data_IF_590447459830
#
_entry.id   IF_590447459830
#
_cell.length_a   1.000
_cell.length_b   1.000
_cell.length_c   1.000
_cell.angle_alpha   90.00
_cell.angle_beta   90.00
_cell.angle_gamma   90.00
#
_symmetry.space_group_name_H-M   'P 1'
#
loop_
_entity.id
_entity.type
_entity.pdbx_description
1 polymer ?
#
# COMPACT_ATOMS: atom_id res chain seq x y z
N UNK A 1 15.56 -39.42 -9.48
CA UNK A 1 14.85 -38.18 -8.14
C UNK A 1 15.19 -36.69 -8.83
N UNK A 2 13.87 -36.16 -9.50
CA UNK A 2 14.43 -34.88 -9.83
C UNK A 2 14.30 -33.91 -8.60
N UNK A 3 15.62 -33.01 -8.19
CA UNK A 3 15.87 -31.88 -7.49
C UNK A 3 14.80 -30.97 -7.92
N UNK A 4 14.05 -30.55 -7.09
CA UNK A 4 13.30 -29.15 -7.29
C UNK A 4 14.42 -27.88 -7.19
N UNK A 5 14.21 -27.53 -8.49
CA UNK A 5 14.85 -26.09 -7.90
C UNK A 5 14.05 -25.54 -7.14
N UNK A 6 14.41 -24.85 -5.92
CA UNK A 6 13.68 -24.10 -5.65
C UNK A 6 14.45 -22.81 -6.41
N UNK A 7 13.64 -21.93 -6.99
CA UNK A 7 13.39 -20.73 -7.22
C UNK A 7 13.42 -19.48 -5.90
N UNK A 8 14.39 -19.72 -5.43
CA UNK A 8 14.99 -18.26 -4.42
C UNK A 8 14.82 -17.16 -5.17
N UNK A 9 13.72 -16.79 -5.76
CA UNK A 9 13.35 -15.37 -6.30
C UNK A 9 13.95 -14.56 -5.22
N UNK A 10 14.98 -14.29 -4.94
CA UNK A 10 15.81 -13.27 -4.32
C UNK A 10 16.23 -12.21 -5.59
N UNK A 11 15.27 -11.88 -6.26
CA UNK A 11 16.02 -10.77 -6.71
C UNK A 11 16.02 -9.29 -5.91
N UNK A 12 17.29 -9.46 -5.51
CA UNK A 12 17.70 -7.83 -5.52
C UNK A 12 17.35 -6.96 -6.77
N UNK A 13 16.42 -6.99 -7.37
CA UNK A 13 16.62 -5.82 -8.39
C UNK A 13 16.60 -4.50 -7.67
N UNK A 14 17.37 -3.96 -8.55
CA UNK A 14 17.79 -2.11 -8.65
C UNK A 14 16.57 -1.82 -9.42
N UNK A 15 15.15 -2.12 -8.75
CA UNK A 15 13.97 -1.54 -9.48
C UNK A 15 14.15 -0.53 -10.14
N UNK A 16 13.79 -0.13 -11.22
CA UNK A 16 14.34 0.74 -12.10
C UNK A 16 13.18 1.66 -11.53
N UNK A 17 13.67 2.97 -11.82
CA UNK A 17 13.00 4.47 -11.17
C UNK A 17 11.33 4.18 -11.77
N UNK A 18 11.07 3.71 -13.44
CA UNK A 18 9.50 3.55 -13.45
C UNK A 18 9.05 2.63 -12.60
N UNK A 19 9.27 1.41 -12.62
CA UNK A 19 8.98 -0.01 -11.75
C UNK A 19 8.54 0.76 -10.15
N UNK A 20 9.49 1.73 -9.53
CA UNK A 20 9.44 2.29 -8.25
C UNK A 20 8.04 3.02 -8.44
N UNK A 21 8.01 3.64 -9.23
CA UNK A 21 6.93 4.57 -9.61
C UNK A 21 5.47 4.18 -9.98
N UNK A 22 5.68 2.93 -10.80
CA UNK A 22 4.04 2.14 -10.99
C UNK A 22 3.98 1.32 -9.54
N UNK A 23 4.94 0.96 -8.91
CA UNK A 23 4.23 0.69 -7.58
C UNK A 23 3.53 1.46 -6.87
N UNK A 24 4.29 2.84 -6.43
CA UNK A 24 3.82 3.64 -5.53
C UNK A 24 2.45 4.18 -6.30
N UNK A 25 2.13 4.20 -7.55
CA UNK A 25 0.95 4.43 -8.26
C UNK A 25 -0.20 3.23 -8.07
N UNK A 26 0.18 1.88 -8.23
CA UNK A 26 -0.76 0.88 -7.68
C UNK A 26 -1.08 0.60 -6.20
N UNK A 27 0.01 1.26 -5.08
CA UNK A 27 -0.69 1.65 -4.20
C UNK A 27 -1.39 2.48 -3.58
N UNK A 28 -1.86 3.69 -4.40
CA UNK A 28 -2.39 4.96 -4.73
C UNK A 28 -3.87 4.44 -4.74
N UNK A 29 -3.98 3.93 -5.92
CA UNK A 29 -5.24 3.32 -6.33
C UNK A 29 -5.42 2.60 -5.49
N UNK A 30 -5.01 1.53 -5.28
CA UNK A 30 -5.56 0.48 -4.05
C UNK A 30 -5.96 1.20 -2.52
N UNK A 31 -5.16 2.02 -2.48
CA UNK A 31 -5.72 2.56 -0.86
C UNK A 31 -6.74 3.64 -0.96
N UNK A 32 -7.01 4.10 -2.32
CA UNK A 32 -7.98 5.00 -2.86
C UNK A 32 -9.43 4.21 -2.21
N UNK A 33 -9.31 2.93 -3.27
CA UNK A 33 -10.20 2.27 -3.57
C UNK A 33 -11.14 1.15 -2.04
N UNK A 34 -9.85 1.52 -1.36
CA UNK A 34 -10.27 0.72 0.04
C UNK A 34 -11.03 1.76 0.59
N UNK A 35 -10.29 2.81 0.96
CA UNK A 35 -10.77 3.83 1.46
C UNK A 35 -11.83 4.53 1.06
N UNK A 36 -12.15 4.34 0.10
CA UNK A 36 -13.84 4.83 -0.84
C UNK A 36 -15.00 3.95 -0.10
N UNK A 37 -14.45 2.31 0.04
CA UNK A 37 -15.83 1.58 0.19
C UNK A 37 -15.67 1.41 1.70
N UNK A 38 -14.37 1.41 2.54
CA UNK A 38 -14.87 1.64 4.44
C UNK A 38 -15.29 3.42 5.24
N UNK A 39 -14.59 4.04 4.42
CA UNK A 39 -15.15 4.78 4.72
C UNK A 39 -14.25 5.47 5.85
N UNK A 40 -13.95 4.92 6.65
CA UNK A 40 -12.93 4.89 8.07
C UNK A 40 -12.48 3.35 8.25
N UNK A 41 -11.11 3.32 8.49
CA UNK A 41 -10.19 2.37 9.07
C UNK A 41 -8.45 2.84 9.62
N UNK A 42 -8.61 2.08 10.20
CA UNK A 42 -7.03 1.64 10.98
C UNK A 42 -5.92 1.73 9.73
N UNK A 43 -4.60 2.05 10.15
CA UNK A 43 -3.41 2.15 9.44
C UNK A 43 -3.40 0.57 9.52
N UNK A 44 -2.99 -0.59 10.36
CA UNK A 44 -2.85 -1.56 10.97
C UNK A 44 -3.82 -2.43 9.78
N UNK A 45 -5.26 -2.21 9.96
CA UNK A 45 -6.24 -2.89 8.91
C UNK A 45 -6.17 -2.56 7.25
N UNK A 46 -5.69 -1.33 7.28
CA UNK A 46 -5.39 -0.92 5.60
C UNK A 46 -4.00 -1.08 5.25
N UNK A 47 -3.05 -1.31 5.82
CA UNK A 47 -2.11 -2.11 5.78
C UNK A 47 -1.93 -3.73 5.11
N UNK A 48 -2.96 -4.54 6.02
CA UNK A 48 -3.11 -6.15 6.12
C UNK A 48 -4.51 -6.23 4.87
N UNK A 49 -5.17 -5.31 4.11
CA UNK A 49 -6.05 -5.18 3.03
C UNK A 49 -5.45 -4.74 1.76
N UNK A 50 -4.32 -4.19 2.03
CA UNK A 50 -3.64 -3.95 1.08
C UNK A 50 -2.71 -4.68 0.42
N UNK A 51 -1.45 -5.27 1.25
CA UNK A 51 -0.92 -6.38 1.02
C UNK A 51 -1.85 -7.23 0.76
N UNK A 52 -3.16 -7.67 0.85
CA UNK A 52 -4.03 -8.79 0.70
C UNK A 52 -4.04 -8.30 -0.97
N UNK A 53 -4.07 -7.37 -1.37
CA UNK A 53 -5.09 -7.14 -3.00
C UNK A 53 -3.55 -7.07 -3.77
N UNK A 54 -2.21 -6.52 -3.08
CA UNK A 54 -1.07 -6.25 -3.94
C UNK A 54 0.13 -7.97 -3.87
N UNK A 55 -0.40 -8.89 -2.92
CA UNK A 55 0.51 -9.76 -2.71
C UNK A 55 0.94 -10.37 -4.49
N UNK A 56 -0.05 -10.45 -5.01
CA UNK A 56 0.51 -11.33 -6.34
C UNK A 56 1.33 -10.51 -7.37
N UNK A 57 1.28 -9.09 -7.10
CA UNK A 57 2.19 -8.18 -7.93
C UNK A 57 3.35 -8.03 -6.47
N UNK A 58 3.55 -7.70 -5.90
CA UNK A 58 4.24 -7.19 -4.96
C UNK A 58 3.98 -7.18 -3.69
N UNK A 59 5.03 -7.18 -2.40
CA UNK A 59 4.93 -6.73 -1.37
C UNK A 59 4.91 -5.03 -0.85
N UNK A 60 4.48 -4.51 -0.42
CA UNK A 60 4.37 -3.00 -0.39
C UNK A 60 5.58 -2.52 1.31
N UNK A 61 6.24 -1.94 1.00
CA UNK A 61 7.11 -2.00 2.64
C UNK A 61 5.91 -0.52 2.96
N UNK A 62 6.34 -1.02 4.45
CA UNK A 62 5.40 0.21 4.89
C UNK A 62 5.94 1.65 5.34
N UNK A 63 6.94 1.78 5.06
CA UNK A 63 7.37 3.59 4.29
C UNK A 63 7.18 3.70 2.88
N UNK A 64 6.85 2.93 1.88
CA UNK A 64 6.17 3.22 0.77
C UNK A 64 4.32 3.51 0.85
N UNK A 65 4.14 2.94 1.90
CA UNK A 65 2.44 3.16 2.67
C UNK A 65 2.19 4.43 3.29
N UNK A 66 3.24 4.79 4.30
CA UNK A 66 3.16 6.06 4.51
C UNK A 66 3.37 7.12 3.72
N UNK A 67 4.00 7.32 2.86
CA UNK A 67 4.22 8.26 1.88
C UNK A 67 3.09 8.56 0.84
N UNK A 68 2.89 7.02 0.48
CA UNK A 68 0.80 7.44 -0.49
C UNK A 68 0.10 7.91 0.74
N UNK A 69 0.02 7.93 1.93
CA UNK A 69 -0.69 8.10 2.62
C UNK A 69 -0.78 9.65 2.91
N UNK A 70 0.48 10.29 2.91
CA UNK A 70 0.55 11.15 3.61
C UNK A 70 -0.16 12.31 2.35
N UNK A 71 0.90 11.97 1.07
CA UNK A 71 0.34 12.28 -0.38
C UNK A 71 -1.52 12.19 -0.80
N UNK A 72 -1.90 10.88 0.01
CA UNK A 72 -3.18 11.57 0.14
C UNK A 72 -3.92 12.25 0.95
N UNK A 73 -3.55 12.33 2.05
CA UNK A 73 -3.82 13.77 2.90
C UNK A 73 -3.48 15.05 2.75
N UNK A 74 -2.63 14.95 1.99
CA UNK A 74 -2.04 16.56 1.12
C UNK A 74 -3.07 16.62 0.05
N UNK A 75 -3.70 16.09 -0.83
CA UNK A 75 -4.70 15.77 -1.64
C UNK A 75 -5.95 16.14 -1.09
N UNK A 76 -6.06 16.16 -0.07
CA UNK A 76 -7.85 15.71 0.78
C UNK A 76 -8.28 14.95 0.74
N UNK A 77 -7.98 13.71 0.07
CA UNK A 77 -8.63 12.63 -0.35
C UNK A 77 -8.53 11.46 0.79
N UNK A 78 -7.68 12.19 1.87
CA UNK A 78 -8.05 11.43 3.46
C UNK A 78 -7.70 12.52 4.39
N UNK A 79 -8.42 12.25 5.77
CA UNK A 79 -8.13 13.14 6.42
C UNK A 79 -7.97 11.81 8.02
N UNK A 80 -7.25 12.79 9.25
CA UNK A 80 -6.75 12.33 10.58
C UNK A 80 -8.22 12.11 11.43
N UNK A 81 -8.38 10.98 12.17
CA UNK A 81 -9.06 11.46 13.40
C UNK A 81 -8.61 12.37 14.10
N UNK A 82 -9.29 13.20 14.91
CA UNK A 82 -8.43 13.82 15.98
C UNK A 82 -8.67 13.30 17.31
N UNK A 83 -9.09 12.47 17.70
CA UNK A 83 -9.29 11.16 18.73
C UNK A 83 -8.30 9.83 18.77
N UNK A 84 -7.96 9.42 17.41
CA UNK A 84 -7.42 8.23 16.84
C UNK A 84 -6.39 8.42 15.63
N UNK A 85 -5.08 8.83 16.19
CA UNK A 85 -3.94 9.46 15.30
C UNK A 85 -3.54 7.97 14.27
N UNK A 86 -4.14 6.87 14.85
CA UNK A 86 -4.14 5.50 13.71
C UNK A 86 -5.07 5.36 12.81
N UNK A 87 -6.05 6.26 13.01
CA UNK A 87 -7.17 6.07 12.22
C UNK A 87 -7.70 7.54 10.97
N UNK A 88 -8.18 6.64 9.71
CA UNK A 88 -7.95 7.82 8.42
C UNK A 88 -9.31 7.48 8.50
N UNK A 89 -9.94 8.85 7.82
CA UNK A 89 -10.97 8.63 6.91
C UNK A 89 -11.21 9.36 5.56
N UNK A 90 -11.86 8.49 4.24
CA UNK A 90 -12.12 9.16 3.08
C UNK A 90 -12.95 10.37 3.41
N UNK A 91 -12.36 11.42 3.03
CA UNK A 91 -13.22 12.67 2.24
C UNK A 91 -13.50 12.40 1.20
N UNK A 92 -15.27 12.83 1.42
CA UNK A 92 -15.65 12.84 -0.24
C UNK A 92 -15.71 14.26 -0.77
#
# INVERSE_FOLDING_TARGET
MIGRLQLSQSGCDVDSADVVRFRQLRLQEAVVRLMKSRKRLAYSEMYQQVIGLLKNQFIPSKRMLKEVIEWLMERRYLERDSKEIDTFFYVT
#
